data_IF_612730478106
#
_entry.id   IF_612730478106
#
_cell.length_a   1.000
_cell.length_b   1.000
_cell.length_c   1.000
_cell.angle_alpha   90.00
_cell.angle_beta   90.00
_cell.angle_gamma   90.00
#
_symmetry.space_group_name_H-M   'P 1'
#
loop_
_entity.id
_entity.type
_entity.pdbx_description
1 polymer ?
#
# COMPACT_ATOMS: atom_id res chain seq x y z
N UNK A 1 -17.05 8.82 -31.95
CA UNK A 1 -15.90 7.65 -30.41
C UNK A 1 -14.76 8.28 -30.64
N UNK A 2 -15.02 9.05 -29.46
CA UNK A 2 -13.69 9.31 -28.73
C UNK A 2 -12.79 7.66 -28.47
N UNK A 3 -11.49 8.17 -28.98
CA UNK A 3 -10.35 6.48 -28.81
C UNK A 3 -10.21 6.87 -26.87
N UNK A 4 -10.77 5.83 -26.45
CA UNK A 4 -10.47 5.87 -24.99
C UNK A 4 -9.34 5.55 -24.97
N UNK A 5 -8.28 6.27 -24.35
CA UNK A 5 -7.08 5.61 -24.36
C UNK A 5 -6.71 4.38 -23.60
N UNK A 6 -5.84 3.86 -23.97
CA UNK A 6 -5.37 2.18 -23.61
C UNK A 6 -5.51 2.38 -22.30
N UNK A 7 -6.13 1.91 -21.23
CA UNK A 7 -6.37 1.74 -20.13
C UNK A 7 -5.57 0.56 -19.27
N UNK A 8 -4.94 0.36 -20.34
CA UNK A 8 -3.88 -0.87 -19.75
C UNK A 8 -2.40 -0.58 -20.52
N UNK A 9 -1.73 0.76 -19.46
CA UNK A 9 -0.60 1.12 -19.83
C UNK A 9 0.65 0.31 -19.59
N UNK A 10 0.43 -0.71 -18.69
CA UNK A 10 1.38 -2.04 -18.68
C UNK A 10 2.01 -3.24 -20.03
N UNK A 11 1.03 -2.99 -20.48
CA UNK A 11 1.33 -3.44 -22.35
C UNK A 11 3.16 -2.65 -22.79
N UNK A 12 3.08 -1.64 -22.09
CA UNK A 12 4.31 -1.21 -23.12
C UNK A 12 5.28 -1.62 -21.96
N UNK A 13 5.31 -2.71 -21.18
CA UNK A 13 6.46 -3.47 -20.66
C UNK A 13 5.83 -4.74 -20.95
N UNK A 14 6.20 -5.61 -21.75
CA UNK A 14 5.72 -7.00 -21.75
C UNK A 14 6.18 -7.93 -20.30
N UNK A 15 7.28 -7.55 -20.08
CA UNK A 15 7.57 -8.61 -18.28
C UNK A 15 6.40 -8.12 -17.75
N UNK A 16 6.32 -6.65 -17.11
CA UNK A 16 5.49 -6.61 -16.30
C UNK A 16 4.01 -6.72 -16.31
N UNK A 17 3.51 -6.65 -17.80
CA UNK A 17 2.07 -7.40 -17.67
C UNK A 17 1.71 -8.80 -17.87
N UNK A 18 3.00 -9.44 -18.14
CA UNK A 18 3.15 -11.15 -17.70
C UNK A 18 2.84 -11.17 -16.54
N UNK A 19 3.32 -10.73 -15.60
CA UNK A 19 3.55 -10.67 -14.32
C UNK A 19 2.58 -10.25 -13.56
N UNK A 20 2.02 -8.85 -13.78
CA UNK A 20 0.60 -8.58 -13.07
C UNK A 20 -0.22 -9.82 -13.58
N UNK A 21 -0.40 -9.92 -14.88
CA UNK A 21 -1.19 -10.77 -15.49
C UNK A 21 -1.36 -12.54 -14.74
N UNK A 22 -0.34 -13.47 -14.55
CA UNK A 22 -0.01 -14.26 -13.46
C UNK A 22 -1.18 -13.77 -11.85
N UNK A 23 -0.05 -12.90 -11.33
CA UNK A 23 -0.81 -12.31 -10.58
C UNK A 23 -2.63 -12.02 -10.02
N UNK A 24 -3.06 -11.80 -11.52
CA UNK A 24 -4.75 -11.43 -11.65
C UNK A 24 -4.73 -12.94 -11.86
N UNK A 25 -4.26 -13.87 -12.25
CA UNK A 25 -4.44 -15.47 -12.42
C UNK A 25 -4.50 -15.88 -11.43
N UNK A 26 -3.42 -16.37 -10.73
CA UNK A 26 -2.83 -17.29 -9.91
C UNK A 26 -3.46 -17.01 -8.36
N UNK A 27 -3.42 -15.64 -7.79
CA UNK A 27 -3.61 -15.19 -6.43
C UNK A 27 -5.11 -14.73 -6.11
N UNK A 28 -5.55 -14.99 -4.92
CA UNK A 28 -6.59 -14.67 -4.30
C UNK A 28 -6.69 -13.08 -3.87
N UNK A 29 -5.06 -12.90 -3.13
CA UNK A 29 -5.39 -11.37 -2.54
C UNK A 29 -3.67 -11.37 -3.15
N UNK A 30 -3.58 -10.03 -3.48
CA UNK A 30 -2.42 -8.85 -4.17
C UNK A 30 -2.04 -8.36 -2.83
N UNK A 31 -1.32 -7.87 -2.25
CA UNK A 31 -0.93 -7.22 -1.60
C UNK A 31 0.59 -6.00 -2.14
N UNK A 32 -0.39 -4.92 -2.14
CA UNK A 32 1.44 -3.89 -2.78
C UNK A 32 1.94 -3.35 -1.48
N UNK A 33 3.60 -3.67 -1.35
CA UNK A 33 4.19 -3.15 -0.01
C UNK A 33 5.25 -2.22 -0.73
N UNK A 34 5.45 -1.05 0.07
CA UNK A 34 5.97 0.11 -0.47
C UNK A 34 6.25 1.54 0.30
N UNK A 35 7.37 1.88 0.37
CA UNK A 35 6.53 3.54 -0.05
C UNK A 35 5.80 4.38 -0.62
N UNK A 36 5.10 5.21 -0.05
CA UNK A 36 4.56 6.16 -1.44
C UNK A 36 5.76 6.54 -2.18
N UNK A 37 5.00 6.78 -3.58
CA UNK A 37 5.26 7.60 -4.90
C UNK A 37 6.26 6.16 -5.42
N UNK A 38 5.86 4.94 -5.30
CA UNK A 38 6.85 3.74 -5.85
C UNK A 38 5.88 2.92 -6.99
N UNK A 39 4.65 3.17 -7.53
CA UNK A 39 3.96 3.01 -8.50
C UNK A 39 3.06 2.16 -7.79
N UNK A 40 2.60 2.21 -6.34
CA UNK A 40 1.94 0.64 -6.14
C UNK A 40 0.31 0.99 -6.55
N UNK A 41 -0.04 2.37 -6.53
CA UNK A 41 -1.58 2.80 -6.87
C UNK A 41 -1.75 2.73 -8.45
N UNK A 42 -0.71 2.49 -9.39
CA UNK A 42 -0.75 2.17 -10.87
C UNK A 42 -0.51 1.05 -10.95
N UNK A 43 0.21 0.34 -10.06
CA UNK A 43 0.35 -1.46 -10.19
C UNK A 43 -1.60 -2.14 -9.61
N UNK A 44 -1.71 -1.41 -8.48
CA UNK A 44 -3.59 -1.72 -8.28
C UNK A 44 -4.30 -1.65 -9.56
N UNK A 45 -4.03 -0.39 -9.95
CA UNK A 45 -5.61 -0.08 -11.03
C UNK A 45 -5.16 -1.29 -12.23
N UNK A 46 -3.96 -1.22 -12.82
CA UNK A 46 -3.35 -2.22 -14.00
C UNK A 46 -3.97 -4.24 -12.94
N UNK A 47 -3.47 -3.93 -12.33
CA UNK A 47 -3.93 -5.32 -11.36
C UNK A 47 -5.50 -5.55 -12.00
N UNK A 48 -6.50 -4.74 -11.51
CA UNK A 48 -7.65 -4.57 -11.25
C UNK A 48 -8.29 -4.89 -12.76
N UNK A 49 -7.70 -4.34 -13.78
CA UNK A 49 -8.69 -4.30 -15.29
C UNK A 49 -7.67 -5.71 -15.37
N UNK A 50 -6.70 -6.21 -15.47
CA UNK A 50 -6.48 -7.78 -15.62
C UNK A 50 -7.09 -8.81 -15.09
N UNK A 51 -7.38 -8.66 -13.79
CA UNK A 51 -8.40 -9.18 -12.80
C UNK A 51 -9.70 -9.31 -13.71
N UNK A 52 -10.45 -8.60 -13.93
CA UNK A 52 -11.47 -8.34 -14.39
C UNK A 52 -11.79 -8.76 -15.92
N UNK A 53 -10.74 -9.17 -16.89
CA UNK A 53 -10.47 -9.26 -17.98
C UNK A 53 -10.27 -11.13 -17.84
N UNK A 54 -10.16 -11.32 -16.65
CA UNK A 54 -9.70 -13.26 -16.51
C UNK A 54 -11.28 -13.50 -15.92
N UNK A 55 -12.27 -13.11 -15.86
CA UNK A 55 -13.69 -12.83 -15.04
C UNK A 55 -13.62 -13.33 -13.82
N UNK A 56 -12.41 -12.33 -12.87
CA UNK A 56 -12.26 -12.05 -11.62
C UNK A 56 -13.66 -11.04 -11.13
N UNK A 57 -14.14 -11.40 -9.98
CA UNK A 57 -15.00 -10.27 -9.13
C UNK A 57 -13.59 -9.66 -8.34
N UNK A 58 -13.72 -8.44 -8.57
CA UNK A 58 -12.55 -7.34 -7.85
C UNK A 58 -12.72 -7.03 -6.76
N UNK A 59 -12.11 -6.97 -5.60
CA UNK A 59 -12.54 -6.50 -4.14
C UNK A 59 -11.20 -5.21 -3.70
N UNK A 60 -11.21 -4.17 -3.61
CA UNK A 60 -10.36 -3.24 -3.10
C UNK A 60 -10.47 -2.74 -1.73
N UNK A 61 -9.00 -3.39 -1.15
CA UNK A 61 -8.87 -2.48 -0.53
C UNK A 61 -7.77 -1.29 -0.36
N UNK A 62 -7.92 -0.10 -0.13
CA UNK A 62 -7.35 1.15 -0.39
C UNK A 62 -7.14 1.90 0.85
N UNK A 63 -5.59 2.09 1.33
CA UNK A 63 -5.86 3.05 2.65
C UNK A 63 -6.09 4.56 2.47
N UNK A 64 -5.68 5.15 1.13
CA UNK A 64 -6.11 6.96 1.12
C UNK A 64 -7.72 6.23 0.93
N UNK A 65 -8.53 5.94 0.77
CA UNK A 65 -9.85 5.76 1.08
C UNK A 65 -10.63 4.82 2.62
N UNK A 66 -9.95 4.26 2.85
CA UNK A 66 -10.11 4.33 4.60
C UNK A 66 -9.86 4.77 5.29
N UNK A 67 -8.60 5.90 5.28
CA UNK A 67 -7.76 6.52 6.49
C UNK A 67 -9.14 7.81 6.43
N UNK A 68 -9.56 8.11 5.31
CA UNK A 68 -10.23 10.10 5.56
C UNK A 68 -11.86 9.19 6.39
N UNK A 69 -12.39 8.13 6.06
CA UNK A 69 -13.52 7.54 7.08
C UNK A 69 -12.78 7.63 8.55
N UNK A 70 -11.70 7.39 9.01
CA UNK A 70 -11.39 6.78 10.38
C UNK A 70 -11.03 8.97 10.61
N UNK A 71 -10.20 9.73 9.72
CA UNK A 71 -9.84 10.99 10.37
C UNK A 71 -10.99 11.87 10.09
N UNK A 72 -12.60 11.70 9.87
CA UNK A 72 -13.61 12.56 9.72
C UNK A 72 -14.34 11.71 11.08
N UNK A 73 -13.85 10.98 11.81
CA UNK A 73 -14.64 10.51 13.08
C UNK A 73 -14.70 11.46 13.82
N UNK A 74 -16.02 11.26 14.91
CA UNK A 74 -15.59 12.20 16.27
C UNK A 74 -14.41 11.76 16.95
N UNK A 75 -14.31 10.57 17.24
CA UNK A 75 -13.48 10.19 18.32
C UNK A 75 -11.75 10.61 17.72
N UNK A 76 -11.70 10.62 16.52
CA UNK A 76 -10.86 10.87 15.64
C UNK A 76 -9.97 12.42 16.13
N UNK A 77 -10.75 13.88 16.73
CA UNK A 77 -10.69 14.80 16.47
C UNK A 77 -9.29 15.21 17.61
N UNK A 78 -9.11 14.32 18.57
CA UNK A 78 -7.58 14.61 19.65
C UNK A 78 -6.30 13.91 18.52
N UNK A 79 -6.87 13.43 17.71
CA UNK A 79 -5.36 12.39 16.50
C UNK A 79 -5.48 13.18 15.23
N UNK A 80 -5.09 14.23 15.04
CA UNK A 80 -5.02 15.18 14.15
C UNK A 80 -3.66 14.74 12.88
N UNK A 81 -3.75 14.78 11.79
CA UNK A 81 -2.90 14.85 10.57
C UNK A 81 -1.77 15.83 11.15
N UNK A 82 -0.77 15.61 10.80
CA UNK A 82 0.25 16.94 11.40
C UNK A 82 1.27 16.37 10.38
N UNK A 83 1.60 17.58 9.10
CA UNK A 83 2.65 17.89 8.27
C UNK A 83 2.18 16.31 7.15
N UNK A 84 0.66 16.06 6.73
CA UNK A 84 0.67 15.09 5.90
C UNK A 84 0.94 13.79 6.37
N UNK A 85 1.01 13.49 7.56
CA UNK A 85 1.50 12.38 8.62
C UNK A 85 0.34 12.31 9.07
N UNK A 86 -0.41 10.96 9.48
CA UNK A 86 -1.95 10.30 9.82
C UNK A 86 -0.83 10.12 11.44
N UNK A 87 -1.57 10.63 12.21
CA UNK A 87 -1.31 10.05 14.13
C UNK A 87 -1.03 9.09 14.15
N UNK A 88 -0.46 8.26 15.22
CA UNK A 88 -0.15 7.28 15.45
C UNK A 88 -1.55 6.33 15.82
N UNK A 89 -2.37 6.92 16.90
CA UNK A 89 -3.52 5.83 16.94
C UNK A 89 -4.52 5.62 16.21
N UNK A 90 -4.37 6.60 15.28
CA UNK A 90 -5.26 6.47 13.53
C UNK A 90 -4.50 5.60 12.69
N UNK A 91 -3.38 5.32 12.51
CA UNK A 91 -2.82 4.40 12.22
C UNK A 91 -2.89 3.00 12.46
N UNK A 92 -2.40 2.60 13.62
CA UNK A 92 -2.86 1.32 14.78
C UNK A 92 -4.16 1.00 14.62
N UNK A 93 -5.53 2.13 14.63
CA UNK A 93 -6.45 1.75 14.47
C UNK A 93 -7.31 1.33 13.21
N UNK A 94 -6.67 1.73 12.11
CA UNK A 94 -6.76 1.62 10.88
C UNK A 94 -6.05 0.76 10.76
N UNK A 95 -4.62 0.18 11.26
CA UNK A 95 -4.23 -0.90 10.86
C UNK A 95 -4.63 -2.16 11.59
N UNK A 96 -5.37 -1.98 12.60
CA UNK A 96 -6.20 -3.35 13.58
C UNK A 96 -7.42 -3.13 12.56
N UNK A 97 -8.21 -2.56 12.42
CA UNK A 97 -8.93 -2.45 11.19
C UNK A 97 -8.79 -3.96 9.81
N UNK A 98 -7.82 -3.03 9.10
CA UNK A 98 -7.20 -4.03 7.84
C UNK A 98 -7.31 -5.17 8.47
N UNK A 99 -6.63 -5.77 9.13
CA UNK A 99 -6.25 -7.46 9.92
C UNK A 99 -7.33 -7.77 9.89
N UNK A 100 -8.49 -7.30 10.68
CA UNK A 100 -9.92 -7.66 10.43
C UNK A 100 -10.60 -7.39 9.42
N UNK A 101 -10.62 -6.75 8.11
CA UNK A 101 -11.47 -6.63 7.00
C UNK A 101 -10.66 -7.70 5.96
N UNK A 102 -9.38 -8.40 5.93
CA UNK A 102 -8.89 -9.09 5.54
C UNK A 102 -9.45 -10.25 6.12
N UNK A 103 -9.08 -10.91 7.42
CA UNK A 103 -9.91 -12.13 8.12
C UNK A 103 -11.73 -12.25 7.50
N UNK A 104 -12.00 -10.89 7.74
CA UNK A 104 -13.59 -11.66 7.84
C UNK A 104 -13.98 -11.55 6.18
N UNK A 105 -13.03 -10.87 4.96
CA UNK A 105 -13.44 -10.54 3.53
C UNK A 105 -13.12 -12.40 3.39
N UNK A 106 -11.84 -12.76 3.99
CA UNK A 106 -11.68 -14.65 3.29
C UNK A 106 -12.19 -15.61 4.03
N UNK A 107 -13.26 -14.93 5.48
CA UNK A 107 -14.12 -16.31 5.46
C UNK A 107 -15.00 -15.90 5.14
N UNK A 108 -15.89 -14.88 4.08
CA UNK A 108 -17.12 -14.98 2.94
C UNK A 108 -17.00 -15.15 2.04
N UNK A 109 -15.50 -15.64 2.15
CA UNK A 109 -15.32 -16.24 0.50
C UNK A 109 -13.94 -17.37 0.27
N UNK A 110 -14.96 -18.49 1.15
CA UNK A 110 -13.59 -19.27 1.70
C UNK A 110 -12.64 -20.55 1.36
N UNK A 111 -12.83 -20.61 -0.05
CA UNK A 111 -11.78 -21.55 -0.87
C UNK A 111 -10.31 -21.43 -1.05
N UNK A 112 -10.27 -22.84 -0.57
CA UNK A 112 -10.21 -24.15 0.41
C UNK A 112 -9.52 -23.78 1.89
N UNK A 113 -9.59 -24.09 2.47
CA UNK A 113 -9.00 -25.18 3.83
C UNK A 113 -8.59 -24.46 5.12
N UNK A 114 -9.25 -23.98 6.36
CA UNK A 114 -9.22 -23.21 7.31
C UNK A 114 -8.46 -23.83 8.30
N UNK A 115 -7.42 -23.27 8.93
CA UNK A 115 -7.22 -23.15 10.42
C UNK A 115 -6.76 -21.95 11.19
N UNK A 116 -7.06 -21.99 12.33
CA UNK A 116 -7.22 -20.40 13.25
C UNK A 116 -5.72 -20.56 14.27
N UNK A 117 -5.22 -19.18 14.51
CA UNK A 117 -4.31 -18.50 14.94
C UNK A 117 -4.84 -17.22 15.99
N UNK A 118 -4.15 -16.61 16.69
CA UNK A 118 -4.55 -15.29 17.57
C UNK A 118 -4.75 -14.13 17.08
N UNK A 119 -3.91 -14.30 15.56
CA UNK A 119 -4.28 -13.01 15.09
C UNK A 119 -5.31 -13.54 13.65
N UNK A 120 -6.57 -13.51 13.21
CA UNK A 120 -7.28 -14.55 12.43
C UNK A 120 -6.64 -14.18 10.82
N UNK A 121 -6.18 -12.67 10.76
CA UNK A 121 -5.41 -12.30 9.65
C UNK A 121 -4.26 -13.10 9.16
N UNK A 122 -3.52 -13.10 10.14
CA UNK A 122 -2.11 -14.07 9.94
C UNK A 122 -1.77 -14.91 8.85
N UNK A 123 -2.82 -15.91 9.10
CA UNK A 123 -3.03 -17.33 8.62
C UNK A 123 -3.60 -17.00 6.90
N UNK A 124 -4.02 -15.86 7.13
CA UNK A 124 -4.38 -15.51 5.62
C UNK A 124 -2.95 -15.26 4.88
N UNK A 125 -2.74 -13.71 5.21
CA UNK A 125 -1.34 -13.31 5.00
C UNK A 125 0.01 -14.17 4.87
N UNK A 126 -0.06 -15.07 5.38
CA UNK A 126 0.94 -16.42 5.29
C UNK A 126 0.99 -17.23 3.91
N UNK A 127 -0.63 -17.37 3.88
CA UNK A 127 -0.86 -18.30 2.89
C UNK A 127 -0.58 -17.99 1.04
N UNK A 128 -0.20 -19.56 0.82
CA UNK A 128 0.04 -19.11 -0.41
C UNK A 128 -0.55 -18.49 -1.48
N UNK A 129 -1.84 -18.77 -1.20
CA UNK A 129 -2.98 -17.98 -1.96
C UNK A 129 -2.79 -16.41 -1.83
N UNK A 130 -2.26 -15.67 -1.30
CA UNK A 130 -1.74 -14.48 -0.57
C UNK A 130 0.11 -14.16 -1.25
N UNK A 131 0.01 -12.79 -1.68
CA UNK A 131 1.50 -12.41 -2.73
C UNK A 131 1.43 -10.99 -2.00
N UNK A 132 2.73 -10.94 -1.62
CA UNK A 132 2.86 -9.21 -1.23
C UNK A 132 4.03 -8.80 -2.30
N UNK A 133 3.51 -8.19 -3.27
CA UNK A 133 4.53 -7.60 -4.83
C UNK A 133 5.23 -6.42 -3.98
N UNK A 134 5.88 -6.15 -4.32
CA UNK A 134 7.11 -5.12 -4.09
C UNK A 134 7.77 -4.61 -4.76
N UNK A 135 6.43 -3.21 -5.11
CA UNK A 135 7.23 -2.04 -6.53
C UNK A 135 8.53 -1.42 -6.20
N UNK A 136 9.27 -2.11 -7.33
CA UNK A 136 10.95 -1.53 -6.74
C UNK A 136 11.59 -1.01 -8.56
N UNK A 137 10.84 0.57 -8.23
CA UNK A 137 11.31 1.19 -9.40
C UNK A 137 13.07 1.70 -9.88
N UNK A 138 12.91 1.63 -10.97
CA UNK A 138 14.44 2.27 -11.37
C UNK A 138 14.94 3.68 -10.87
N UNK A 139 15.78 4.21 -10.32
CA UNK A 139 16.81 5.40 -10.07
C UNK A 139 15.82 6.41 -10.79
N UNK A 140 15.71 6.50 -12.08
CA UNK A 140 15.02 7.19 -12.93
C UNK A 140 13.55 7.09 -13.17
N UNK A 141 12.46 5.83 -12.89
CA UNK A 141 11.17 5.87 -12.50
C UNK A 141 10.88 6.48 -11.11
N UNK A 142 12.07 6.61 -10.60
CA UNK A 142 11.50 7.11 -9.01
C UNK A 142 11.40 8.31 -8.71
N UNK A 143 12.26 9.13 -9.57
CA UNK A 143 12.31 10.75 -10.04
C UNK A 143 11.50 10.77 -10.87
N UNK A 144 10.70 10.28 -11.85
CA UNK A 144 9.84 10.42 -12.88
C UNK A 144 8.72 10.84 -11.81
N UNK A 145 8.05 9.39 -11.24
CA UNK A 145 7.39 9.13 -9.89
C UNK A 145 7.53 10.68 -8.80
N UNK A 146 8.15 10.90 -8.42
CA UNK A 146 8.15 12.10 -7.39
C UNK A 146 7.93 13.78 -8.12
N UNK A 147 8.69 13.84 -9.41
CA UNK A 147 8.09 15.13 -10.02
C UNK A 147 6.56 15.09 -10.47
N UNK A 148 6.16 13.87 -11.18
CA UNK A 148 4.19 13.27 -11.20
C UNK A 148 3.79 14.16 -10.28
N UNK A 149 4.40 13.69 -8.56
CA UNK A 149 3.43 13.71 -7.47
C UNK A 149 3.25 15.53 -7.39
N UNK A 150 4.79 16.11 -8.02
CA UNK A 150 4.86 17.07 -7.47
C UNK A 150 3.33 17.93 -8.14
N UNK A 151 3.75 17.80 -9.45
CA UNK A 151 2.81 18.26 -10.56
C UNK A 151 1.15 18.24 -10.62
N UNK A 152 0.50 16.86 -9.77
CA UNK A 152 -0.53 16.42 -9.48
C UNK A 152 -1.14 17.04 -8.27
N UNK A 153 0.26 16.97 -6.99
CA UNK A 153 -0.15 18.00 -5.78
C UNK A 153 -1.08 19.36 -6.22
N UNK A 154 -0.08 19.83 -6.84
CA UNK A 154 -0.48 21.37 -7.81
C UNK A 154 -1.58 21.62 -8.27
N UNK A 155 -1.93 20.23 -9.12
CA UNK A 155 -3.00 20.57 -10.10
C UNK A 155 -3.89 18.99 -10.19
N UNK A 156 -4.69 18.44 -9.23
CA UNK A 156 -5.16 16.90 -9.30
C UNK A 156 -6.23 16.80 -10.45
N UNK A 157 -6.16 15.39 -10.97
CA UNK A 157 -7.27 15.12 -12.04
C UNK A 157 -7.77 14.40 -11.61
N UNK A 158 -8.17 13.97 -10.02
CA UNK A 158 -9.22 13.22 -9.43
C UNK A 158 -9.15 13.71 -8.00
N UNK A 159 -10.01 13.14 -6.88
CA UNK A 159 -10.51 14.23 -6.01
C UNK A 159 -9.20 13.03 -4.76
N UNK A 160 -9.18 11.99 -4.96
CA UNK A 160 -8.14 10.71 -4.20
C UNK A 160 -6.91 11.16 -4.75
N UNK A 161 -6.58 11.94 -5.60
CA UNK A 161 -4.98 12.62 -5.55
C UNK A 161 -4.38 13.64 -4.42
N UNK A 162 -5.47 14.07 -3.38
CA UNK A 162 -5.38 15.13 -2.29
C UNK A 162 -5.42 14.08 -1.39
N UNK A 163 -5.20 13.35 -1.64
CA UNK A 163 -4.48 12.21 -0.34
C UNK A 163 -3.29 11.54 -0.46
N UNK A 164 -2.38 11.81 -1.49
CA UNK A 164 -1.45 11.39 -1.62
C UNK A 164 0.12 11.66 -0.50
N UNK A 165 0.54 11.39 -0.18
CA UNK A 165 1.63 11.76 0.79
C UNK A 165 2.58 12.52 0.07
N UNK A 166 2.73 14.25 0.72
CA UNK A 166 3.14 14.87 0.56
C UNK A 166 4.97 14.50 -0.37
N UNK A 167 5.54 15.41 -1.13
CA UNK A 167 7.05 14.78 -1.83
C UNK A 167 8.16 14.83 -0.34
N UNK A 168 8.03 15.66 0.49
CA UNK A 168 8.63 15.93 2.10
C UNK A 168 8.58 14.50 2.57
N UNK A 169 6.92 13.98 2.79
CA UNK A 169 7.10 12.95 3.32
C UNK A 169 7.79 11.45 3.12
N UNK A 170 7.82 11.51 1.76
CA UNK A 170 8.06 10.76 0.44
C UNK A 170 9.67 10.06 0.70
N UNK A 171 10.52 11.81 1.24
CA UNK A 171 11.99 12.04 1.36
C UNK A 171 12.09 11.36 2.54
N UNK A 172 11.46 11.77 3.51
CA UNK A 172 11.54 11.51 5.33
C UNK A 172 11.12 9.66 5.05
N UNK A 173 10.58 9.39 4.34
CA UNK A 173 10.12 7.77 4.97
C UNK A 173 11.24 6.88 3.86
N UNK A 174 12.47 7.59 2.41
CA UNK A 174 13.11 7.19 2.62
C UNK A 174 14.77 6.48 3.19
N UNK A 175 13.87 8.18 3.93
CA UNK A 175 15.52 8.45 5.02
C UNK A 175 15.49 7.26 6.19
N UNK A 176 14.60 6.78 6.37
CA UNK A 176 13.62 5.55 7.46
C UNK A 176 13.98 4.90 6.96
N UNK A 177 14.07 4.43 5.92
CA UNK A 177 14.54 3.18 4.93
C UNK A 177 16.00 3.23 5.32
N UNK A 178 17.35 3.98 4.96
CA UNK A 178 18.44 3.97 4.95
C UNK A 178 18.91 3.84 6.20
N UNK A 179 18.00 4.29 7.42
CA UNK A 179 18.11 4.42 9.03
C UNK A 179 18.38 3.27 9.33
N UNK A 180 17.48 2.60 8.71
CA UNK A 180 16.92 0.70 9.73
C UNK A 180 17.66 0.08 9.20
N UNK A 181 18.43 0.13 7.95
CA UNK A 181 19.25 -1.14 6.97
C UNK A 181 20.43 -1.57 7.84
N UNK A 182 20.84 -1.10 8.61
CA UNK A 182 22.09 -1.50 9.61
C UNK A 182 21.37 -2.39 10.49
N UNK A 183 20.26 -2.03 10.76
CA UNK A 183 19.51 -3.08 11.60
C UNK A 183 18.90 -4.20 11.26
N UNK A 184 18.74 -3.87 10.39
CA UNK A 184 18.34 -5.58 9.39
C UNK A 184 19.48 -6.38 8.68
N UNK A 185 20.78 -5.50 8.82
CA UNK A 185 22.29 -6.73 8.74
C UNK A 185 22.50 -6.07 6.96
N UNK A 186 21.51 -4.89 6.83
CA UNK A 186 21.81 -4.13 4.92
C UNK A 186 23.12 -3.20 5.12
N UNK A 187 24.28 -3.08 4.05
CA UNK A 187 24.91 -1.84 3.65
C UNK A 187 24.61 -0.68 3.37
N UNK A 188 24.23 0.44 4.46
CA UNK A 188 23.57 1.50 3.68
C UNK A 188 24.66 2.56 3.99
N UNK A 189 24.27 3.97 3.16
CA UNK A 189 25.47 4.84 3.42
C UNK A 189 24.51 6.22 4.44
N UNK A 190 25.37 6.76 4.23
CA UNK A 190 25.13 7.67 5.49
C UNK A 190 23.69 8.64 4.83
N UNK A 191 22.75 8.57 5.89
CA UNK A 191 21.12 8.93 6.21
C UNK A 191 20.89 10.49 5.40
N UNK A 192 21.74 11.27 5.85
CA UNK A 192 21.66 13.18 5.53
C UNK A 192 21.50 13.30 3.78
N UNK A 193 21.85 12.30 2.98
CA UNK A 193 21.68 12.66 1.20
C UNK A 193 22.00 11.32 0.60
N UNK A 194 21.32 10.28 1.22
CA UNK A 194 21.32 8.62 0.40
C UNK A 194 20.47 9.06 -0.54
N UNK A 195 21.45 9.17 -1.79
CA UNK A 195 19.85 8.73 -3.01
C UNK A 195 19.15 7.33 -3.26
N UNK A 196 18.23 7.84 -3.36
CA UNK A 196 17.48 6.09 -3.58
C UNK A 196 18.07 5.29 -4.45
N UNK A 197 17.95 4.29 -3.78
CA UNK A 197 18.41 3.35 -4.00
C UNK A 197 17.87 1.93 -4.48
N UNK A 198 17.36 1.23 -5.53
CA UNK A 198 16.68 0.35 -5.79
C UNK A 198 16.77 -0.72 -5.23
N UNK A 199 18.20 -1.62 -4.94
CA UNK A 199 18.93 -2.44 -4.41
C UNK A 199 18.48 -2.64 -2.68
N UNK A 200 18.96 -1.70 -1.80
CA UNK A 200 18.89 -1.41 -0.31
C UNK A 200 17.22 -1.15 -0.40
N UNK A 201 16.15 -0.47 -0.97
CA UNK A 201 15.07 -0.60 -0.97
C UNK A 201 14.46 -1.76 -1.12
N UNK A 202 14.34 -2.94 -2.19
CA UNK A 202 14.21 -4.19 -2.63
C UNK A 202 14.56 -4.84 -0.73
N UNK A 203 16.03 -4.91 -0.48
CA UNK A 203 16.41 -5.78 0.43
C UNK A 203 15.96 -5.73 1.88
N UNK A 204 15.23 -3.90 1.86
CA UNK A 204 14.53 -4.36 3.61
C UNK A 204 13.05 -4.51 3.13
N UNK A 205 12.71 -4.63 2.37
CA UNK A 205 11.19 -4.70 1.89
C UNK A 205 11.09 -6.38 2.36
N UNK A 206 12.53 -7.24 1.52
CA UNK A 206 12.37 -8.88 1.70
C UNK A 206 12.60 -9.16 3.32
N UNK A 207 13.23 -8.33 3.59
CA UNK A 207 13.54 -8.69 4.95
C UNK A 207 12.47 -8.31 6.22
N UNK A 208 11.56 -7.57 6.06
CA UNK A 208 10.71 -7.22 6.70
C UNK A 208 9.57 -7.88 6.61
N UNK A 209 8.96 -8.64 5.09
CA UNK A 209 8.23 -9.37 4.24
C UNK A 209 8.82 -11.01 4.59
N UNK A 210 9.79 -11.30 5.21
CA UNK A 210 10.46 -12.40 5.26
C UNK A 210 9.63 -13.70 5.37
N UNK A 211 8.23 -13.43 6.23
CA UNK A 211 7.72 -14.59 6.71
C UNK A 211 6.06 -14.06 5.84
N UNK A 212 6.19 -13.60 4.33
CA UNK A 212 5.42 -13.76 3.57
C UNK A 212 5.79 -14.31 2.20
N UNK A 213 4.87 -14.83 1.32
CA UNK A 213 5.17 -15.31 -0.11
C UNK A 213 5.09 -13.66 -0.70
N UNK A 214 6.58 -13.38 -1.10
CA UNK A 214 7.09 -11.65 -1.94
C UNK A 214 6.95 -12.24 -3.19
N UNK A 215 6.92 -11.33 -3.99
CA UNK A 215 7.76 -11.04 -5.55
C UNK A 215 7.20 -9.75 -5.54
N UNK A 216 8.86 -9.57 -6.19
CA UNK A 216 9.58 -8.24 -7.00
C UNK A 216 8.88 -7.97 -7.76
N UNK A 217 8.53 -6.50 -7.93
CA UNK A 217 8.06 -6.23 -9.14
C UNK A 217 9.03 -4.94 -9.84
N UNK A 218 9.90 -5.28 -10.49
CA UNK A 218 10.63 -3.64 -11.11
C UNK A 218 9.73 -3.06 -12.54
N UNK A 219 10.45 -1.72 -11.86
CA UNK A 219 9.45 -0.75 -12.56
C UNK A 219 10.87 -0.09 -13.15
N UNK A 220 11.06 -0.53 -14.35
CA UNK A 220 12.23 0.20 -14.84
C UNK A 220 11.79 1.47 -16.42
N UNK A 221 10.76 0.96 -16.85
CA UNK A 221 9.98 1.23 -17.68
C UNK A 221 9.03 2.66 -17.76
N UNK A 222 9.22 4.16 -18.22
CA UNK A 222 8.15 4.80 -17.86
C UNK A 222 6.87 4.58 -18.95
N UNK A 223 5.80 3.97 -18.16
CA UNK A 223 5.01 3.88 -18.68
C UNK A 223 3.76 5.19 -18.97
N UNK A 224 3.07 5.17 -20.06
CA UNK A 224 2.45 6.52 -20.59
C UNK A 224 0.88 6.44 -19.79
N UNK A 225 1.40 7.35 -18.94
CA UNK A 225 0.51 7.45 -17.50
C UNK A 225 -0.33 9.13 -17.65
N UNK A 226 0.14 9.93 -18.52
CA UNK A 226 -0.37 10.66 -19.09
C UNK A 226 -1.26 11.58 -18.92
N UNK A 227 -2.44 10.37 -19.69
CA UNK A 227 -4.08 10.51 -19.46
C UNK A 227 -4.67 10.07 -18.38
N UNK A 228 -4.03 9.38 -17.40
CA UNK A 228 -4.40 8.34 -16.88
C UNK A 228 -4.34 8.61 -15.49
N UNK A 229 -5.65 8.99 -14.95
CA UNK A 229 -5.86 8.87 -13.16
C UNK A 229 -6.06 7.43 -12.82
N UNK A 230 -4.51 6.89 -11.75
CA UNK A 230 -4.44 6.06 -11.30
C UNK A 230 -5.65 5.68 -9.92
N UNK A 231 -6.55 6.24 -9.93
CA UNK A 231 -7.75 6.35 -9.33
C UNK A 231 -8.71 6.17 -10.29
N UNK A 232 -9.05 6.19 -11.56
CA UNK A 232 -10.45 6.54 -12.26
C UNK A 232 -10.26 4.59 -12.67
N UNK A 233 -11.04 4.23 -11.85
CA UNK A 233 -11.30 2.78 -12.53
C UNK A 233 -12.52 2.59 -13.46
N UNK A 234 -12.20 1.94 -14.56
CA UNK A 234 -13.39 1.56 -15.08
C UNK A 234 -13.89 0.36 -15.68
N UNK A 235 -13.60 -0.44 -14.29
CA UNK A 235 -13.67 -2.11 -14.27
C UNK A 235 -14.70 -2.35 -13.16
N UNK A 236 -15.71 -2.63 -12.90
CA UNK A 236 -16.67 -3.52 -11.56
C UNK A 236 -16.08 -3.57 -10.49
N UNK A 237 -16.08 -2.61 -9.17
CA UNK A 237 -15.50 -3.09 -7.70
C UNK A 237 -16.10 -3.26 -7.08
N UNK A 238 -15.69 -3.58 -6.03
CA UNK A 238 -16.23 -3.45 -4.40
C UNK A 238 -14.83 -2.88 -3.56
N UNK A 239 -15.17 -2.13 -3.34
CA UNK A 239 -13.98 -1.40 -2.37
C UNK A 239 -14.72 -1.69 -0.79
N UNK A 240 -14.05 -2.11 0.18
CA UNK A 240 -13.78 -2.30 1.05
C UNK A 240 -13.93 -0.90 2.05
N UNK A 241 -14.73 -0.47 2.48
CA UNK A 241 -14.31 0.60 3.42
C UNK A 241 -14.80 0.57 4.89
N UNK A 242 -13.98 0.74 6.00
CA UNK A 242 -15.04 1.26 7.39
C UNK A 242 -16.17 1.41 7.32
N UNK A 243 -17.05 1.05 8.47
CA UNK A 243 -18.03 1.54 8.84
C UNK A 243 -18.25 2.21 9.31
N UNK A 244 -18.78 3.93 9.43
CA UNK A 244 -18.43 4.64 10.18
C UNK A 244 -19.19 4.69 11.54
N UNK A 245 -19.84 3.71 12.07
CA UNK A 245 -20.23 3.38 12.91
C UNK A 245 -19.31 1.85 13.78
N UNK A 246 -18.34 1.69 13.32
CA UNK A 246 -17.57 0.47 13.87
C UNK A 246 -16.07 1.40 14.24
N UNK A 247 -15.48 2.89 13.10
CA UNK A 247 -14.54 3.18 13.77
C UNK A 247 -14.39 3.62 15.18
N UNK A 248 -15.32 4.53 15.99
CA UNK A 248 -15.09 4.37 17.35
C UNK A 248 -14.18 3.34 18.05
N UNK A 249 -15.03 2.45 18.03
CA UNK A 249 -14.59 0.86 18.17
C UNK A 249 -12.89 0.77 18.53
N UNK A 250 -12.92 0.64 17.17
CA UNK A 250 -10.96 0.27 17.05
C UNK A 250 -10.16 1.36 17.14
N UNK A 251 -10.63 2.85 17.69
CA UNK A 251 -10.15 3.95 18.57
C UNK A 251 -9.85 3.44 19.61
N UNK A 252 -11.33 3.38 20.55
CA UNK A 252 -11.07 2.76 21.89
C UNK A 252 -10.24 1.56 22.31
N UNK A 253 -10.05 0.76 20.80
CA UNK A 253 -9.46 -0.23 21.34
C UNK A 253 -7.71 -0.32 21.42
N UNK A 254 -7.40 0.39 20.58
CA UNK A 254 -6.34 1.59 20.84
C UNK A 254 -5.51 2.04 21.71
N UNK A 255 -6.50 3.08 22.05
CA UNK A 255 -6.59 3.47 23.65
C UNK A 255 -6.45 2.89 24.71
N UNK A 256 -6.88 1.97 24.51
CA UNK A 256 -7.14 0.75 25.86
C UNK A 256 -5.43 0.06 25.86
N UNK A 257 -5.68 -0.36 24.95
CA UNK A 257 -3.77 -1.37 24.47
C UNK A 257 -2.96 -0.29 24.82
N UNK A 258 -2.81 0.93 24.44
CA UNK A 258 -1.43 1.94 24.26
C UNK A 258 -2.09 3.31 25.14
N UNK A 259 -2.02 2.79 26.90
CA UNK A 259 -2.19 3.88 27.69
C UNK A 259 -1.18 5.54 27.35
N UNK A 260 -0.07 4.85 27.61
CA UNK A 260 0.82 5.78 26.80
C UNK A 260 1.17 5.72 25.62
N UNK A 261 0.98 6.93 25.15
CA UNK A 261 1.46 7.17 23.68
C UNK A 261 2.71 7.32 23.25
N UNK A 262 3.82 7.74 24.34
CA UNK A 262 5.18 7.54 24.10
C UNK A 262 5.69 5.95 23.44
N UNK A 263 4.80 4.78 24.16
CA UNK A 263 5.22 3.90 23.66
C UNK A 263 4.25 3.28 22.42
N UNK A 264 3.25 3.72 22.35
CA UNK A 264 2.93 3.55 20.57
C UNK A 264 3.91 3.99 19.74
N UNK A 265 4.07 5.25 19.77
CA UNK A 265 5.22 5.98 19.08
C UNK A 265 6.24 4.85 18.81
N UNK A 266 6.94 4.64 19.70
CA UNK A 266 8.33 3.58 20.07
C UNK A 266 8.01 2.32 19.31
N UNK A 267 6.23 1.68 19.00
CA UNK A 267 6.18 0.69 18.68
C UNK A 267 5.87 0.96 16.57
N UNK A 268 5.44 1.98 16.74
CA UNK A 268 5.27 2.50 14.94
C UNK A 268 6.89 2.36 14.72
N UNK A 269 7.81 2.93 15.41
CA UNK A 269 9.25 3.43 15.00
C UNK A 269 9.67 2.14 14.87
N UNK A 270 9.50 0.66 14.97
CA UNK A 270 9.93 -0.07 15.08
C UNK A 270 9.20 -1.74 13.99
N UNK A 271 8.31 -0.77 13.09
CA UNK A 271 7.97 -1.40 12.14
C UNK A 271 8.69 -2.32 11.40
N UNK A 272 10.00 -2.55 11.43
CA UNK A 272 10.78 -3.33 10.77
C UNK A 272 11.38 -4.63 11.69
N UNK A 273 11.20 -4.39 12.76
CA UNK A 273 11.31 -5.80 13.48
C UNK A 273 10.19 -6.82 13.45
N UNK A 274 10.36 -7.40 12.32
CA UNK A 274 9.65 -8.59 12.44
C UNK A 274 10.12 -9.76 12.51
#
# INVERSE_FOLDING_TARGET
MEDLPDRLVVRADPRLYDQLRRLAGDRRMVFFAGLPGTGKSLLLHQLAHLAETAGRVVHLLRWDVARPVFEASGPARPYPSVDGVTHAVIRKALGLWVRRAVAGWDRRHPEPGHLRLDDAAEAVLGAASACFAIPVPSRETRRFLEDERERRAARPRHQQEREDAPAPVVRDLWRQIVAVAPSLGLPAPPVQDAPYDPALYQGVYERVLRHRHTEVVPLATRLPTAALSVHDFAVPRRDLAPDRDEVPGFIREIETRYPDPEALEREIDRWYQV
#
